data_IF_613102293467
#
_entry.id   IF_613102293467
#
_cell.length_a   1.000
_cell.length_b   1.000
_cell.length_c   1.000
_cell.angle_alpha   90.00
_cell.angle_beta   90.00
_cell.angle_gamma   90.00
#
_symmetry.space_group_name_H-M   'P 1'
#
loop_
_entity.id
_entity.type
_entity.pdbx_description
1 polymer ?
#
# COMPACT_ATOMS: atom_id res chain seq x y z
N UNK A 1 -3.07 -8.84 -16.35
CA UNK A 1 -2.58 -8.03 -15.39
C UNK A 1 -3.09 -7.22 -14.04
N UNK A 2 -3.25 -7.36 -12.94
CA UNK A 2 -4.20 -6.57 -12.39
C UNK A 2 -3.51 -4.86 -12.31
N UNK A 3 -4.48 -3.64 -11.68
CA UNK A 3 -3.69 -2.44 -11.76
C UNK A 3 -3.85 -2.46 -9.79
N UNK A 4 -2.82 -2.34 -9.36
CA UNK A 4 -2.52 -2.07 -7.82
C UNK A 4 -1.99 -0.89 -7.58
N UNK A 5 -2.94 -0.04 -6.51
CA UNK A 5 -2.67 0.76 -6.40
C UNK A 5 -2.70 0.72 -4.58
N UNK A 6 -1.37 1.24 -3.67
CA UNK A 6 -0.76 0.63 -2.67
C UNK A 6 -0.22 2.24 -2.08
N UNK A 7 -0.27 2.30 -0.80
CA UNK A 7 0.80 3.18 0.22
C UNK A 7 1.38 2.21 0.37
N UNK A 8 3.04 2.87 0.24
CA UNK A 8 4.41 2.62 0.93
C UNK A 8 4.35 3.80 2.41
N UNK A 9 4.39 3.37 3.16
CA UNK A 9 4.58 4.69 5.05
C UNK A 9 6.53 3.91 5.22
N UNK A 10 6.83 5.29 5.12
CA UNK A 10 8.42 5.03 5.01
C UNK A 10 8.69 5.52 6.48
N UNK A 11 9.28 5.02 7.16
CA UNK A 11 9.62 4.66 8.61
C UNK A 11 9.76 6.31 9.67
N UNK A 12 10.23 7.46 8.68
CA UNK A 12 10.49 8.40 8.73
C UNK A 12 10.16 9.50 7.77
N UNK A 13 10.47 10.56 7.60
CA UNK A 13 10.32 11.78 7.08
C UNK A 13 11.44 11.81 6.18
N UNK A 14 11.69 12.00 4.85
CA UNK A 14 12.95 12.04 3.86
C UNK A 14 13.82 13.18 4.47
N UNK A 15 14.94 12.86 4.41
CA UNK A 15 15.76 14.29 4.52
C UNK A 15 15.75 15.27 3.54
N UNK A 16 16.71 16.56 3.64
CA UNK A 16 16.05 17.24 2.95
C UNK A 16 17.33 16.97 1.04
N UNK A 17 18.23 16.04 1.45
CA UNK A 17 19.44 15.57 0.83
C UNK A 17 18.90 14.32 -0.18
N UNK A 18 17.64 13.56 0.71
CA UNK A 18 16.88 12.33 -0.02
C UNK A 18 15.89 13.05 -0.76
N UNK A 19 15.03 14.00 0.08
CA UNK A 19 14.39 14.97 -0.80
C UNK A 19 15.11 15.18 -2.41
N UNK A 20 16.17 16.30 -2.44
CA UNK A 20 16.51 16.62 -3.35
C UNK A 20 17.19 15.03 -4.67
N UNK A 21 17.84 14.48 -3.78
CA UNK A 21 18.15 13.16 -4.63
C UNK A 21 16.97 12.41 -5.09
N UNK A 22 15.60 12.18 -4.93
CA UNK A 22 14.52 11.88 -5.36
C UNK A 22 13.89 12.89 -6.55
N UNK A 23 14.38 14.01 -6.08
CA UNK A 23 13.51 14.97 -7.33
C UNK A 23 14.38 15.03 -9.00
N UNK A 24 15.91 14.10 -8.52
CA UNK A 24 16.85 14.02 -9.98
C UNK A 24 16.89 12.27 -10.74
N UNK A 25 15.54 11.79 -9.62
CA UNK A 25 15.86 10.13 -10.53
C UNK A 25 14.33 10.05 -10.86
N UNK A 26 15.06 9.98 -12.11
CA UNK A 26 13.72 9.61 -13.52
C UNK A 26 12.73 8.46 -13.10
N UNK A 27 13.58 7.66 -12.47
CA UNK A 27 12.25 6.36 -12.25
C UNK A 27 11.00 6.37 -11.18
N UNK A 28 11.20 7.77 -10.47
CA UNK A 28 9.95 8.27 -9.81
C UNK A 28 9.52 9.30 -10.46
N UNK A 29 9.20 9.88 -11.41
CA UNK A 29 9.38 10.84 -12.35
C UNK A 29 7.74 9.80 -13.50
N UNK A 30 7.86 9.19 -13.53
CA UNK A 30 7.14 8.08 -14.26
C UNK A 30 5.47 8.33 -13.87
N UNK A 31 5.30 8.39 -13.03
CA UNK A 31 3.61 8.57 -11.92
C UNK A 31 3.50 7.36 -11.44
N UNK A 32 4.40 5.77 -11.20
CA UNK A 32 4.71 4.95 -10.48
C UNK A 32 4.69 4.98 -9.17
N UNK A 33 5.02 6.14 -8.65
CA UNK A 33 5.75 6.22 -7.10
C UNK A 33 5.34 8.27 -6.86
N UNK A 34 4.72 8.18 -6.33
CA UNK A 34 4.21 9.80 -6.04
C UNK A 34 4.51 9.69 -4.22
N UNK A 35 5.49 10.83 -4.00
CA UNK A 35 5.81 11.27 -2.32
C UNK A 35 4.52 11.96 -2.01
N UNK A 36 4.27 12.04 -1.23
CA UNK A 36 3.39 12.77 -0.67
C UNK A 36 3.70 13.07 1.16
N UNK A 37 4.02 13.85 1.40
CA UNK A 37 4.71 14.96 2.83
C UNK A 37 3.52 15.77 3.76
N UNK A 38 3.59 14.98 4.67
CA UNK A 38 2.74 16.08 6.29
C UNK A 38 3.59 16.16 6.97
N UNK A 39 3.44 17.26 8.10
CA UNK A 39 3.45 17.50 9.09
C UNK A 39 4.93 16.80 9.85
N UNK A 40 4.47 15.22 9.87
CA UNK A 40 5.73 14.60 10.69
C UNK A 40 5.47 13.02 9.78
N UNK A 41 4.94 12.87 8.75
CA UNK A 41 4.91 11.66 8.03
C UNK A 41 5.32 11.81 6.61
N UNK A 42 5.85 11.11 5.80
CA UNK A 42 5.86 10.90 4.21
C UNK A 42 5.68 9.57 4.12
N UNK A 43 5.36 9.34 2.73
CA UNK A 43 4.84 7.80 2.46
C UNK A 43 4.39 8.18 0.70
N UNK A 44 4.91 7.00 0.13
CA UNK A 44 4.53 6.88 -2.01
C UNK A 44 3.18 6.53 -1.74
N UNK A 45 2.73 7.23 -2.68
CA UNK A 45 1.18 6.09 -3.26
C UNK A 45 1.97 5.69 -4.79
N UNK A 46 1.53 4.79 -4.82
CA UNK A 46 1.91 3.68 -5.74
C UNK A 46 1.12 3.21 -6.47
N UNK A 47 1.56 2.85 -7.42
CA UNK A 47 0.79 2.51 -8.94
C UNK A 47 1.68 1.51 -9.77
N UNK A 48 1.03 0.41 -9.86
CA UNK A 48 1.98 -1.18 -10.68
C UNK A 48 0.94 -2.07 -11.07
N UNK A 49 1.34 -2.41 -12.41
CA UNK A 49 0.55 -3.50 -13.18
C UNK A 49 1.08 -4.88 -12.65
N UNK A 50 0.54 -5.82 -12.79
CA UNK A 50 1.08 -7.35 -11.95
C UNK A 50 0.07 -7.84 -11.43
N UNK A 51 0.79 -9.41 -12.10
CA UNK A 51 -0.72 -10.46 -11.83
C UNK A 51 -0.43 -10.68 -10.20
N UNK A 52 -0.02 -10.15 -9.45
CA UNK A 52 0.15 -10.32 -7.96
C UNK A 52 0.49 -9.03 -7.09
N UNK A 53 -0.28 -8.98 -6.06
CA UNK A 53 0.39 -7.83 -5.31
C UNK A 53 1.60 -7.94 -4.52
N UNK A 54 1.99 -9.00 -4.44
CA UNK A 54 3.79 -9.09 -3.90
C UNK A 54 4.55 -8.42 -5.25
N UNK A 55 4.18 -8.88 -6.34
CA UNK A 55 4.78 -8.54 -7.35
C UNK A 55 4.86 -7.11 -7.70
N UNK A 56 3.59 -6.38 -7.70
CA UNK A 56 3.71 -4.88 -7.64
C UNK A 56 4.51 -4.15 -6.55
N UNK A 57 4.29 -4.83 -5.52
CA UNK A 57 5.31 -4.18 -4.44
C UNK A 57 6.86 -4.34 -4.91
N UNK A 58 7.33 -5.31 -5.29
CA UNK A 58 8.87 -5.80 -5.71
C UNK A 58 9.44 -5.04 -6.35
N UNK A 59 8.37 -4.65 -7.60
CA UNK A 59 8.57 -4.04 -8.88
C UNK A 59 8.59 -2.50 -8.33
N UNK A 60 7.63 -2.14 -7.18
CA UNK A 60 8.35 -0.94 -6.79
C UNK A 60 8.92 -0.75 -5.82
N UNK A 61 9.51 -1.30 -4.86
CA UNK A 61 10.63 -1.17 -3.77
C UNK A 61 12.30 -1.45 -4.91
N UNK A 62 12.08 -2.04 -5.99
CA UNK A 62 13.22 -1.91 -6.99
C UNK A 62 13.70 -0.59 -7.32
N UNK A 63 12.85 0.72 -7.25
CA UNK A 63 13.42 1.67 -7.13
C UNK A 63 13.91 2.41 -6.06
N UNK A 64 13.73 2.22 -4.71
CA UNK A 64 14.36 2.61 -3.88
C UNK A 64 15.83 2.03 -3.17
N UNK A 65 16.61 1.41 -4.34
CA UNK A 65 17.43 0.86 -4.47
C UNK A 65 18.72 2.04 -4.25
N UNK A 66 18.04 2.99 -6.13
CA UNK A 66 18.41 4.47 -6.02
C UNK A 66 18.13 5.12 -4.69
N UNK A 67 17.45 5.18 -3.91
CA UNK A 67 17.46 6.47 -3.25
C UNK A 67 18.13 5.62 -1.32
N UNK A 68 19.01 5.65 -1.27
CA UNK A 68 19.69 5.07 -0.35
C UNK A 68 19.36 6.08 1.03
N UNK A 69 19.03 5.29 2.43
CA UNK A 69 18.81 5.17 3.44
C UNK A 69 17.47 5.44 3.88
N UNK A 70 16.55 5.36 2.76
CA UNK A 70 14.78 5.24 3.41
C UNK A 70 14.72 4.01 3.31
N UNK A 71 13.89 3.95 4.70
CA UNK A 71 13.41 2.51 5.10
C UNK A 71 11.92 2.48 5.02
N UNK A 72 11.20 1.36 3.95
CA UNK A 72 9.62 1.24 3.94
C UNK A 72 8.96 0.46 5.35
N UNK A 73 8.53 0.78 6.26
CA UNK A 73 7.38 0.41 7.23
C UNK A 73 6.59 -0.76 6.86
N UNK A 74 5.50 -0.13 6.39
CA UNK A 74 4.23 -1.07 5.90
C UNK A 74 4.01 -0.43 4.69
N UNK A 75 2.78 -1.67 3.71
CA UNK A 75 2.18 -1.34 3.04
C UNK A 75 0.76 -1.32 3.19
N UNK A 76 0.05 -0.44 2.32
CA UNK A 76 -1.24 -0.14 2.82
C UNK A 76 -2.46 -0.28 1.51
N UNK A 77 -3.35 -1.25 1.39
CA UNK A 77 -4.61 -1.35 0.71
C UNK A 77 -5.06 -0.22 1.51
N UNK A 78 -5.71 0.75 0.31
CA UNK A 78 -7.27 1.45 0.52
C UNK A 78 -8.86 0.61 0.33
N UNK A 79 -9.57 1.37 0.53
CA UNK A 79 -11.04 0.19 0.56
C UNK A 79 -11.08 0.03 -1.04
N UNK A 80 -10.97 0.79 -1.55
CA UNK A 80 -11.45 1.13 -3.32
C UNK A 80 -10.22 0.08 -4.23
N UNK A 81 -9.04 0.28 -3.19
CA UNK A 81 -7.95 -0.97 -4.13
C UNK A 81 -8.33 -2.00 -3.63
N UNK A 82 -8.96 -2.51 -2.62
CA UNK A 82 -8.71 -4.06 -1.76
C UNK A 82 -10.48 -4.33 -2.78
N UNK A 83 -11.71 -3.32 -3.35
CA UNK A 83 -12.33 -3.57 -4.08
C UNK A 83 -12.36 -3.82 -5.52
N UNK A 84 -11.25 -2.82 -5.97
CA UNK A 84 -11.08 -3.17 -7.67
C UNK A 84 -10.33 -4.29 -7.83
N UNK A 85 -9.49 -4.94 -6.73
CA UNK A 85 -8.90 -6.27 -7.00
C UNK A 85 -9.91 -7.72 -6.35
N UNK A 86 -10.81 -6.99 -5.94
CA UNK A 86 -11.81 -8.47 -5.74
C UNK A 86 -11.39 -9.29 -4.07
N UNK A 87 -10.73 -8.68 -3.41
CA UNK A 87 -10.34 -8.12 -1.71
C UNK A 87 -11.05 -8.25 -1.00
N UNK A 88 -11.65 -7.05 -1.20
CA UNK A 88 -12.49 -6.56 -0.23
C UNK A 88 -13.44 -7.70 0.51
N UNK A 89 -13.69 -7.81 1.51
CA UNK A 89 -14.76 -8.78 2.44
C UNK A 89 -15.60 -7.81 3.42
N UNK A 90 -16.63 -8.70 3.32
CA UNK A 90 -17.19 -7.94 4.36
C UNK A 90 -17.10 -8.41 5.93
N UNK A 91 -16.70 -7.02 6.42
CA UNK A 91 -16.17 -7.04 8.27
C UNK A 91 -17.36 -8.29 8.72
N UNK A 92 -16.81 -9.21 9.55
CA UNK A 92 -17.03 -10.81 9.92
C UNK A 92 -18.69 -10.20 10.52
N UNK A 93 -19.69 -10.66 9.70
CA UNK A 93 -20.84 -10.84 10.26
C UNK A 93 -20.82 -11.60 11.74
N UNK A 94 -21.10 -11.30 12.73
CA UNK A 94 -21.05 -12.11 14.08
C UNK A 94 -22.19 -13.02 13.78
N UNK A 95 -22.30 -14.55 14.13
CA UNK A 95 -22.48 -16.07 13.96
C UNK A 95 -23.92 -15.71 14.42
N UNK A 96 -25.20 -16.28 13.43
CA UNK A 96 -26.58 -15.79 14.19
C UNK A 96 -26.59 -16.78 15.55
N UNK A 97 -27.56 -15.76 16.27
CA UNK A 97 -27.37 -16.24 17.64
C UNK A 97 -28.17 -17.82 17.43
N UNK A 98 -27.51 -18.95 18.67
CA UNK A 98 -27.75 -20.11 18.66
C UNK A 98 -29.97 -20.32 18.82
N UNK A 99 -29.93 -21.14 18.05
CA UNK A 99 -31.53 -21.34 17.93
C UNK A 99 -32.03 -22.32 19.09
N UNK A 100 -32.89 -21.53 19.79
CA UNK A 100 -32.76 -21.81 21.15
C UNK A 100 -33.91 -23.82 20.87
N UNK A 101 -33.28 -24.50 21.66
CA UNK A 101 -33.63 -25.88 21.63
C UNK A 101 -35.27 -26.07 21.41
N UNK A 102 -35.88 -26.62 20.51
CA UNK A 102 -37.44 -27.16 21.09
C UNK A 102 -37.52 -27.53 22.00
N UNK A 103 -38.43 -27.00 23.09
CA UNK A 103 -38.19 -28.58 24.03
C UNK A 103 -39.08 -29.57 23.50
N UNK A 104 -38.48 -30.22 23.98
CA UNK A 104 -38.53 -31.77 24.02
C UNK A 104 -39.61 -31.77 24.16
N UNK A 105 -40.85 -32.50 23.26
CA UNK A 105 -41.71 -32.53 23.72
C UNK A 105 -42.40 -33.23 24.91
#
# INVERSE_FOLDING_TARGET
>A
MRNWRFTLHIQDPLTPEQSDTLDHLDCFADGRASLVTGPDTAEFWCYSEAETLTQAIADVLVRFEELPGVLVRSVELDEMALEDNGMWTPAVIPPPPPLEDEPAA
#
